data_IF_494041537419
#
_entry.id   IF_494041537419
#
_cell.length_a   1.000
_cell.length_b   1.000
_cell.length_c   1.000
_cell.angle_alpha   90.00
_cell.angle_beta   90.00
_cell.angle_gamma   90.00
#
_symmetry.space_group_name_H-M   'P 1'
#
loop_
_entity.id
_entity.type
_entity.pdbx_description
1 polymer ?
#
# COMPACT_ATOMS: atom_id res chain seq x y z
N UNK A 1 -28.77 -1.84 30.35
CA UNK A 1 -28.77 -2.58 29.26
C UNK A 1 -28.13 -1.72 28.65
N UNK A 2 -26.95 -1.94 27.42
CA UNK A 2 -25.88 -1.46 27.21
C UNK A 2 -26.83 -1.94 25.48
N UNK A 3 -26.39 -0.96 24.51
CA UNK A 3 -26.84 -0.73 23.40
C UNK A 3 -25.55 -1.62 22.48
N UNK A 4 -26.05 -2.72 21.62
CA UNK A 4 -25.22 -3.41 20.72
C UNK A 4 -24.44 -2.56 19.78
N UNK A 5 -22.98 -2.75 19.96
CA UNK A 5 -21.85 -1.72 18.70
C UNK A 5 -21.87 -2.52 17.38
N UNK A 6 -22.75 -1.71 16.80
CA UNK A 6 -22.98 -1.60 15.10
C UNK A 6 -21.49 -1.41 14.64
N UNK A 7 -21.18 -2.18 13.77
CA UNK A 7 -19.88 -1.66 12.81
C UNK A 7 -20.84 -1.22 11.26
N UNK A 8 -20.55 -0.06 11.10
CA UNK A 8 -21.30 0.87 9.39
C UNK A 8 -19.57 0.43 8.85
N UNK A 9 -20.32 0.55 7.60
CA UNK A 9 -18.97 0.76 6.32
C UNK A 9 -19.65 1.85 5.76
N UNK A 10 -19.07 3.01 5.36
CA UNK A 10 -19.48 4.41 4.61
C UNK A 10 -18.89 4.06 3.10
N UNK A 11 -19.61 4.96 2.32
CA UNK A 11 -19.31 4.59 0.93
C UNK A 11 -19.51 6.01 0.60
N UNK A 12 -18.40 6.69 0.11
CA UNK A 12 -18.39 8.31 -0.16
C UNK A 12 -18.00 8.56 -1.50
N UNK A 13 -18.80 9.37 -2.21
CA UNK A 13 -18.60 9.92 -3.93
C UNK A 13 -17.41 11.37 -3.74
N UNK A 14 -16.43 11.19 -4.14
CA UNK A 14 -15.35 12.20 -3.98
C UNK A 14 -14.99 13.18 -5.50
N UNK A 15 -15.04 14.27 -5.42
CA UNK A 15 -15.00 14.95 -6.46
C UNK A 15 -13.90 16.04 -6.06
N UNK A 16 -12.86 15.72 -6.73
CA UNK A 16 -11.45 16.25 -6.32
C UNK A 16 -11.31 17.70 -7.15
N UNK A 17 -11.14 18.60 -6.99
CA UNK A 17 -10.23 19.58 -7.55
C UNK A 17 -8.91 19.41 -8.40
N UNK A 18 -8.37 19.97 -9.54
CA UNK A 18 -7.70 19.39 -10.64
C UNK A 18 -6.23 19.46 -9.95
N UNK A 19 -6.07 20.01 -9.10
CA UNK A 19 -4.96 20.15 -7.96
C UNK A 19 -4.70 18.88 -6.98
N UNK A 20 -6.16 18.03 -6.84
CA UNK A 20 -5.93 17.35 -5.89
C UNK A 20 -5.77 15.97 -6.88
N UNK A 21 -6.96 16.33 -7.33
CA UNK A 21 -6.74 14.78 -8.67
C UNK A 21 -4.94 14.34 -8.76
N UNK A 22 -4.18 16.26 -9.05
CA UNK A 22 -3.00 15.52 -9.62
C UNK A 22 -2.10 15.15 -8.39
N UNK A 23 -2.17 15.76 -7.46
CA UNK A 23 -1.59 14.89 -5.90
C UNK A 23 -1.57 13.54 -5.66
N UNK A 24 -3.26 13.26 -5.76
CA UNK A 24 -3.60 12.12 -5.92
C UNK A 24 -3.18 10.80 -6.69
N UNK A 25 -3.04 11.28 -7.88
CA UNK A 25 -2.43 10.76 -9.30
C UNK A 25 -0.55 10.78 -8.86
N UNK A 26 0.07 11.33 -8.18
CA UNK A 26 1.74 11.19 -7.79
C UNK A 26 1.57 10.36 -6.71
N UNK A 27 0.61 10.62 -5.49
CA UNK A 27 0.62 10.04 -4.59
C UNK A 27 0.65 8.50 -5.06
N UNK A 28 -0.80 8.30 -5.64
CA UNK A 28 -0.75 6.35 -5.71
C UNK A 28 -0.39 6.06 -7.00
N UNK A 29 0.93 6.62 -8.29
CA UNK A 29 1.70 6.20 -8.47
C UNK A 29 2.65 6.00 -7.73
N UNK A 30 3.80 6.80 -7.05
CA UNK A 30 4.72 6.53 -6.16
C UNK A 30 4.60 5.19 -5.24
N UNK A 31 3.16 4.70 -4.37
CA UNK A 31 2.52 3.68 -3.60
C UNK A 31 2.52 2.46 -4.74
N UNK A 32 2.14 2.80 -5.85
CA UNK A 32 2.11 0.90 -6.62
C UNK A 32 3.36 0.92 -7.20
N UNK A 33 4.25 1.99 -7.43
CA UNK A 33 5.69 1.60 -7.88
C UNK A 33 6.61 1.04 -6.84
N UNK A 34 6.35 1.32 -5.10
CA UNK A 34 6.72 0.96 -4.25
C UNK A 34 6.40 -0.10 -3.83
N UNK A 35 5.15 -0.53 -3.98
CA UNK A 35 4.52 -1.86 -3.52
C UNK A 35 5.25 -2.68 -4.96
N UNK A 36 5.12 -2.56 -5.91
CA UNK A 36 5.65 -3.23 -6.87
C UNK A 36 7.20 -3.77 -7.09
N UNK A 37 8.36 -3.00 -6.25
CA UNK A 37 9.55 -3.49 -6.28
C UNK A 37 9.29 -4.48 -5.27
N UNK A 38 8.78 -4.26 -3.72
CA UNK A 38 8.49 -4.89 -2.64
C UNK A 38 7.68 -6.40 -2.92
N UNK A 39 6.99 -6.24 -3.81
CA UNK A 39 6.63 -7.40 -4.38
C UNK A 39 7.15 -8.45 -5.23
N UNK A 40 7.93 -7.79 -6.19
CA UNK A 40 8.94 -8.03 -6.88
C UNK A 40 10.15 -9.02 -6.20
N UNK A 41 10.83 -8.26 -5.37
CA UNK A 41 12.01 -8.48 -4.54
C UNK A 41 11.62 -9.56 -3.12
N UNK A 42 10.11 -10.05 -2.31
CA UNK A 42 9.55 -10.57 -2.13
C UNK A 42 9.32 -12.09 -2.96
N UNK A 43 8.73 -12.16 -4.27
CA UNK A 43 8.66 -12.81 -5.46
C UNK A 43 10.49 -13.73 -5.45
N UNK A 44 11.12 -13.02 -5.93
CA UNK A 44 12.43 -13.32 -6.19
C UNK A 44 12.90 -14.21 -4.92
N UNK A 45 13.15 -13.75 -3.88
CA UNK A 45 13.92 -14.05 -2.77
C UNK A 45 12.51 -15.57 -2.54
N UNK A 46 11.51 -15.48 -2.67
CA UNK A 46 11.12 -17.10 -2.38
C UNK A 46 11.63 -17.68 -3.34
N UNK A 47 11.39 -17.18 -4.92
CA UNK A 47 12.01 -18.20 -5.86
C UNK A 47 13.37 -18.93 -6.03
N UNK A 48 14.31 -18.09 -5.56
CA UNK A 48 15.63 -18.37 -5.38
C UNK A 48 16.11 -18.78 -4.40
N UNK A 49 15.25 -19.00 -3.53
CA UNK A 49 15.74 -19.13 -1.98
C UNK A 49 15.20 -19.69 -0.90
N UNK A 50 13.85 -19.66 -1.18
CA UNK A 50 13.01 -19.95 -0.54
C UNK A 50 13.02 -19.21 1.22
N UNK A 51 12.84 -17.89 0.87
CA UNK A 51 13.02 -17.17 1.85
C UNK A 51 11.70 -16.10 1.63
N UNK A 52 11.42 -15.80 3.38
CA UNK A 52 10.28 -15.07 2.97
C UNK A 52 10.60 -13.41 3.38
N UNK A 53 11.10 -12.90 2.48
CA UNK A 53 10.85 -11.09 2.69
C UNK A 53 9.52 -10.21 3.41
N UNK A 54 10.37 -9.54 4.69
CA UNK A 54 9.37 -8.96 5.38
C UNK A 54 9.02 -7.49 5.25
N UNK A 55 7.98 -6.82 5.79
CA UNK A 55 8.40 -5.68 5.70
C UNK A 55 8.87 -4.80 5.78
N UNK A 56 9.79 -4.73 6.95
CA UNK A 56 11.02 -3.98 7.52
C UNK A 56 12.12 -4.46 7.03
N UNK A 57 12.50 -5.41 6.02
CA UNK A 57 13.43 -6.02 4.54
C UNK A 57 13.20 -4.86 4.00
N UNK A 58 12.16 -5.15 3.35
CA UNK A 58 11.45 -4.56 1.85
C UNK A 58 11.98 -2.47 2.05
N UNK A 59 11.51 -2.09 3.21
CA UNK A 59 11.58 -1.06 3.63
C UNK A 59 12.70 -0.77 3.98
N UNK A 60 13.74 -1.35 3.95
CA UNK A 60 15.67 -0.87 4.33
C UNK A 60 16.06 -0.64 3.12
N UNK A 61 15.15 -1.45 1.71
CA UNK A 61 16.03 -1.50 0.60
C UNK A 61 15.52 -0.50 -0.18
N UNK A 62 14.00 0.58 0.35
CA UNK A 62 14.64 1.60 -0.21
C UNK A 62 15.28 2.77 0.29
N UNK A 63 15.96 2.84 1.67
CA UNK A 63 17.24 3.82 1.78
C UNK A 63 18.32 3.73 1.91
N UNK A 64 18.75 2.40 1.02
CA UNK A 64 20.27 1.76 1.34
C UNK A 64 20.96 2.25 0.53
#
# INVERSE_FOLDING_TARGET
MTAPRVKRAFKYRFYPTDAQAAELSRTFGCVRKVYNLALEARTEAWRSRRERVGYNATSAMLTA
#
